data_IF_071530156372
#
_entry.id   IF_071530156372
#
_cell.length_a   1.000
_cell.length_b   1.000
_cell.length_c   1.000
_cell.angle_alpha   90.00
_cell.angle_beta   90.00
_cell.angle_gamma   90.00
#
_symmetry.space_group_name_H-M   'P 1'
#
loop_
_entity.id
_entity.type
_entity.pdbx_description
1 polymer ?
#
# COMPACT_ATOMS: atom_id res chain seq x y z
N UNK A 1 -91.98 1.66 -35.91
CA UNK A 1 -90.43 1.29 -35.86
C UNK A 1 -89.77 2.62 -35.91
N UNK A 2 -89.89 3.04 -34.58
CA UNK A 2 -89.53 3.14 -33.47
C UNK A 2 -88.03 2.31 -33.28
N UNK A 3 -86.91 3.21 -32.87
CA UNK A 3 -85.87 2.38 -31.92
C UNK A 3 -84.90 3.05 -32.08
N UNK A 4 -83.80 3.55 -31.33
CA UNK A 4 -82.87 3.02 -30.84
C UNK A 4 -81.45 4.08 -31.51
N UNK A 5 -80.94 4.97 -31.47
CA UNK A 5 -80.29 6.19 -30.19
C UNK A 5 -78.72 4.90 -30.20
N UNK A 6 -77.94 6.47 -30.07
CA UNK A 6 -77.04 6.70 -29.43
C UNK A 6 -75.23 5.49 -29.90
N UNK A 7 -74.52 6.44 -30.22
CA UNK A 7 -73.20 6.61 -29.36
C UNK A 7 -72.05 6.93 -30.69
N UNK A 8 -71.98 8.27 -30.35
CA UNK A 8 -70.43 8.82 -30.79
C UNK A 8 -70.47 9.84 -29.56
N UNK A 9 -69.44 9.40 -28.66
CA UNK A 9 -68.44 10.38 -27.96
C UNK A 9 -66.84 9.33 -28.15
N UNK A 10 -65.92 10.11 -27.86
CA UNK A 10 -64.37 9.73 -27.34
C UNK A 10 -63.32 9.76 -28.33
N UNK A 11 -63.26 10.47 -29.68
CA UNK A 11 -62.08 10.82 -30.39
C UNK A 11 -61.42 12.50 -29.73
N UNK A 12 -62.38 13.00 -28.77
CA UNK A 12 -61.48 14.42 -28.15
C UNK A 12 -61.03 14.22 -27.14
N UNK A 13 -61.37 12.74 -25.96
CA UNK A 13 -60.72 12.98 -25.37
C UNK A 13 -59.19 11.88 -25.00
N UNK A 14 -59.08 10.78 -26.15
CA UNK A 14 -58.04 10.32 -26.21
C UNK A 14 -56.64 11.50 -26.75
N UNK A 15 -57.10 12.36 -27.54
CA UNK A 15 -55.64 13.51 -27.38
C UNK A 15 -55.23 14.29 -26.21
N UNK A 16 -56.53 15.03 -25.75
CA UNK A 16 -56.65 15.34 -24.38
C UNK A 16 -55.78 14.23 -22.90
N UNK A 17 -56.05 13.26 -22.88
CA UNK A 17 -55.48 12.47 -22.04
C UNK A 17 -53.59 12.19 -22.41
N UNK A 18 -53.48 12.03 -23.82
CA UNK A 18 -52.19 11.78 -24.39
C UNK A 18 -51.26 13.18 -24.65
N UNK A 19 -51.60 14.37 -24.52
CA UNK A 19 -51.42 15.57 -23.96
C UNK A 19 -50.89 16.22 -22.76
N UNK A 20 -51.64 15.90 -21.69
CA UNK A 20 -51.61 15.57 -20.38
C UNK A 20 -50.30 14.53 -19.73
N UNK A 21 -50.32 13.47 -20.58
CA UNK A 21 -48.84 12.41 -20.07
C UNK A 21 -47.94 12.64 -20.56
N UNK A 22 -47.83 13.65 -21.85
CA UNK A 22 -46.76 14.24 -22.64
C UNK A 22 -46.27 14.68 -22.06
N UNK A 23 -47.18 16.01 -21.44
CA UNK A 23 -46.49 16.81 -20.46
C UNK A 23 -46.28 16.70 -18.99
N UNK A 24 -46.64 15.73 -18.17
CA UNK A 24 -45.77 15.28 -16.90
C UNK A 24 -44.86 14.30 -17.51
N UNK A 25 -44.56 13.70 -18.28
CA UNK A 25 -43.69 12.58 -18.96
C UNK A 25 -42.47 13.78 -18.99
N UNK A 26 -42.51 15.10 -19.98
CA UNK A 26 -41.39 16.26 -19.93
C UNK A 26 -41.24 16.73 -18.92
N UNK A 27 -42.12 16.98 -18.10
CA UNK A 27 -41.96 17.35 -16.26
C UNK A 27 -41.10 16.52 -15.75
N UNK A 28 -41.06 15.33 -15.57
CA UNK A 28 -40.36 14.26 -15.51
C UNK A 28 -39.37 14.39 -15.80
N UNK A 29 -38.86 14.11 -17.24
CA UNK A 29 -37.57 14.38 -17.45
C UNK A 29 -36.60 16.15 -17.09
N UNK A 30 -38.15 16.56 -17.23
CA UNK A 30 -37.36 18.12 -16.93
C UNK A 30 -36.11 18.13 -15.43
N UNK A 31 -37.71 17.42 -14.48
CA UNK A 31 -36.82 17.56 -12.76
C UNK A 31 -35.87 15.71 -12.77
N UNK A 32 -35.79 14.98 -13.49
CA UNK A 32 -34.39 14.38 -13.86
C UNK A 32 -33.53 14.64 -13.58
N UNK A 33 -33.10 15.87 -15.40
CA UNK A 33 -32.36 16.30 -15.49
C UNK A 33 -32.06 17.46 -14.52
N UNK A 34 -32.92 17.98 -13.95
CA UNK A 34 -32.27 19.15 -12.74
C UNK A 34 -31.89 18.06 -11.63
N UNK A 35 -32.20 16.79 -11.54
CA UNK A 35 -31.53 15.87 -10.28
C UNK A 35 -30.16 15.67 -11.09
N UNK A 36 -30.42 15.34 -11.70
CA UNK A 36 -28.72 15.08 -13.07
C UNK A 36 -27.49 16.94 -12.29
N UNK A 37 -28.37 17.62 -12.49
CA UNK A 37 -27.55 19.10 -12.70
C UNK A 37 -26.99 19.41 -10.70
N UNK A 38 -27.59 18.29 -9.81
CA UNK A 38 -27.01 18.61 -8.89
C UNK A 38 -26.02 17.86 -8.22
N UNK A 39 -24.67 18.99 -8.12
CA UNK A 39 -23.19 18.35 -8.62
C UNK A 39 -23.47 17.46 -7.33
N UNK A 40 -23.42 16.23 -7.12
CA UNK A 40 -22.94 15.44 -5.64
C UNK A 40 -21.66 15.54 -5.67
N UNK A 41 -21.27 16.76 -4.65
CA UNK A 41 -20.24 17.24 -3.99
C UNK A 41 -19.97 15.86 -3.27
N UNK A 42 -18.84 14.67 -4.04
CA UNK A 42 -18.28 13.73 -3.01
C UNK A 42 -17.51 14.37 -2.37
N UNK A 43 -17.31 14.61 -1.23
CA UNK A 43 -16.24 15.05 -0.33
C UNK A 43 -15.40 14.02 -0.31
N UNK A 44 -14.11 14.21 -1.19
CA UNK A 44 -13.24 13.28 -0.89
C UNK A 44 -12.78 13.19 0.77
N UNK A 45 -12.65 11.87 0.62
CA UNK A 45 -12.52 11.64 2.34
C UNK A 45 -11.21 11.79 2.51
N UNK A 46 -10.59 13.45 3.00
CA UNK A 46 -9.42 13.67 3.27
C UNK A 46 -8.88 13.23 5.00
N UNK A 47 -7.64 12.45 4.33
CA UNK A 47 -6.92 12.17 5.46
C UNK A 47 -6.21 13.36 5.76
N UNK A 48 -7.02 13.84 7.04
CA UNK A 48 -6.22 14.73 7.84
C UNK A 48 -4.90 14.79 8.85
N UNK A 49 -3.99 15.58 8.51
CA UNK A 49 -2.92 15.16 8.52
C UNK A 49 -2.51 15.88 9.85
N UNK A 50 -3.10 16.54 11.22
CA UNK A 50 -2.81 16.64 12.18
C UNK A 50 -3.47 15.96 13.42
N UNK A 51 -2.55 15.91 14.22
CA UNK A 51 -3.43 15.04 15.84
C UNK A 51 -3.08 15.95 17.34
N UNK A 52 -3.37 15.88 17.90
CA UNK A 52 -3.31 16.44 19.13
C UNK A 52 -2.99 15.57 20.32
N UNK A 53 -3.28 14.40 20.41
CA UNK A 53 -3.62 13.87 21.24
C UNK A 53 -3.49 11.94 20.36
N UNK A 54 -2.28 11.16 21.28
CA UNK A 54 -1.93 9.90 20.75
C UNK A 54 -3.66 9.21 20.23
N UNK A 55 -4.45 9.23 20.86
CA UNK A 55 -5.75 8.48 20.68
C UNK A 55 -6.20 8.96 19.58
N UNK A 56 -6.26 10.34 19.49
CA UNK A 56 -6.92 11.26 17.92
C UNK A 56 -6.11 11.01 16.88
N UNK A 57 -4.42 10.57 16.68
CA UNK A 57 -3.46 10.45 16.04
C UNK A 57 -3.79 8.89 15.45
N UNK A 58 -4.44 7.83 16.84
CA UNK A 58 -4.62 6.17 16.25
C UNK A 58 -5.98 6.31 15.42
N UNK A 59 -6.77 6.96 15.67
CA UNK A 59 -7.94 6.84 15.02
C UNK A 59 -8.18 7.72 13.62
N UNK A 60 -7.48 8.39 13.72
CA UNK A 60 -7.06 9.21 11.89
C UNK A 60 -6.24 8.12 11.03
N UNK A 61 -5.15 7.42 11.87
CA UNK A 61 -4.55 6.55 10.95
C UNK A 61 -5.23 5.12 10.63
N UNK A 62 -5.89 5.20 11.34
CA UNK A 62 -7.02 4.04 11.35
C UNK A 62 -8.09 4.12 10.21
N UNK A 63 -8.70 5.60 10.41
CA UNK A 63 -9.46 5.74 9.54
C UNK A 63 -8.67 6.30 7.64
N UNK A 64 -7.32 6.55 7.69
CA UNK A 64 -6.64 6.75 6.30
C UNK A 64 -5.98 5.82 5.96
N UNK A 65 -6.04 4.66 6.72
CA UNK A 65 -5.52 3.31 6.57
C UNK A 65 -6.97 2.41 5.79
N UNK A 66 -8.13 2.78 6.60
CA UNK A 66 -9.16 1.99 5.75
C UNK A 66 -9.41 2.43 4.47
N UNK A 67 -9.37 4.09 4.24
CA UNK A 67 -9.40 4.67 3.14
C UNK A 67 -8.63 3.91 1.92
N UNK A 68 -7.15 3.85 2.40
CA UNK A 68 -6.17 3.18 1.50
C UNK A 68 -6.62 1.56 1.47
N UNK A 69 -7.11 0.64 2.09
CA UNK A 69 -7.76 -0.64 1.73
C UNK A 69 -8.98 -0.82 0.95
N UNK A 70 -9.97 0.38 0.72
CA UNK A 70 -11.11 0.69 0.12
C UNK A 70 -10.37 0.95 -1.44
N UNK A 71 -9.62 1.62 -1.32
CA UNK A 71 -8.85 2.28 -3.08
C UNK A 71 -8.16 0.95 -3.50
N UNK A 72 -7.62 0.51 -2.86
CA UNK A 72 -6.86 -1.23 -2.93
C UNK A 72 -7.85 -2.30 -3.55
N UNK A 73 -8.88 -2.48 -2.91
CA UNK A 73 -10.26 -2.74 -3.39
C UNK A 73 -10.82 -2.43 -4.60
N UNK A 74 -10.78 -1.21 -4.79
CA UNK A 74 -11.51 -0.67 -5.92
C UNK A 74 -10.66 -0.82 -7.15
N UNK A 75 -9.53 -0.65 -6.68
CA UNK A 75 -8.33 -1.05 -8.01
C UNK A 75 -8.55 -2.68 -8.64
N UNK A 76 -8.44 -3.59 -7.68
CA UNK A 76 -7.82 -4.88 -7.91
C UNK A 76 -8.87 -5.40 -8.97
N UNK A 77 -10.71 -4.90 -9.48
CA UNK A 77 -11.39 -5.43 -10.56
C UNK A 77 -11.02 -4.90 -11.78
N UNK A 78 -10.24 -3.15 -11.79
CA UNK A 78 -9.89 -2.85 -12.73
C UNK A 78 -8.61 -3.09 -13.28
N UNK A 79 -7.71 -3.51 -12.06
CA UNK A 79 -6.33 -4.43 -12.65
C UNK A 79 -6.61 -6.13 -13.40
N UNK A 80 -7.73 -6.24 -12.75
CA UNK A 80 -8.20 -7.49 -13.66
C UNK A 80 -8.65 -7.51 -14.91
N UNK A 81 -9.56 -6.28 -14.85
CA UNK A 81 -9.88 -6.31 -16.48
C UNK A 81 -9.09 -5.91 -17.51
N UNK A 82 -8.39 -4.64 -16.95
CA UNK A 82 -6.92 -4.34 -17.93
C UNK A 82 -6.12 -5.75 -18.09
N UNK A 83 -5.93 -6.51 -17.55
CA UNK A 83 -4.96 -7.48 -17.59
C UNK A 83 -5.68 -8.94 -18.67
N UNK A 84 -7.00 -8.77 -19.17
CA UNK A 84 -7.61 -9.20 -19.74
C UNK A 84 -8.30 -8.83 -20.86
N UNK A 85 -7.78 -7.03 -21.22
CA UNK A 85 -8.15 -6.74 -22.06
C UNK A 85 -6.96 -6.48 -23.21
N UNK A 86 -5.48 -6.59 -22.68
CA UNK A 86 -4.15 -6.63 -23.22
C UNK A 86 -4.27 -8.22 -23.57
N UNK A 87 -4.08 -9.10 -23.09
CA UNK A 87 -4.65 -10.28 -23.25
C UNK A 87 -5.54 -10.70 -24.51
N UNK A 88 -6.58 -9.62 -24.37
CA UNK A 88 -7.40 -10.05 -25.72
C UNK A 88 -7.17 -9.05 -26.86
N UNK A 89 -6.34 -8.30 -26.51
CA UNK A 89 -5.52 -7.18 -27.97
C UNK A 89 -4.52 -7.88 -28.18
N UNK A 90 -3.65 -8.99 -27.71
CA UNK A 90 -2.76 -9.49 -28.23
C UNK A 90 -2.85 -10.34 -28.95
N UNK A 91 -4.35 -11.46 -28.52
CA UNK A 91 -4.65 -12.45 -29.37
C UNK A 91 -5.41 -12.04 -30.21
N UNK A 92 -6.15 -10.80 -30.91
CA UNK A 92 -6.26 -9.99 -31.64
C UNK A 92 -5.37 -10.01 -32.55
N UNK A 93 -4.06 -9.19 -32.07
CA UNK A 93 -3.07 -9.10 -32.99
C UNK A 93 -2.32 -10.25 -33.73
N UNK A 94 -2.23 -11.23 -32.80
CA UNK A 94 -1.73 -12.58 -33.58
C UNK A 94 -3.00 -12.95 -34.68
N UNK A 95 -4.37 -12.91 -34.29
CA UNK A 95 -5.32 -13.40 -35.12
C UNK A 95 -4.94 -12.32 -36.58
N UNK A 96 -4.91 -11.20 -36.59
CA UNK A 96 -4.58 -10.08 -37.61
C UNK A 96 -3.71 -10.87 -38.19
N UNK A 97 -2.58 -10.83 -37.84
CA UNK A 97 -1.38 -11.33 -38.50
C UNK A 97 -1.68 -12.23 -39.10
N UNK A 98 -2.30 -13.49 -38.00
CA UNK A 98 -2.66 -14.96 -38.91
C UNK A 98 -3.30 -14.97 -40.17
N UNK A 99 -4.48 -13.76 -40.40
CA UNK A 99 -5.20 -13.87 -41.31
C UNK A 99 -4.56 -13.00 -42.62
N UNK A 100 -3.14 -11.99 -42.20
CA UNK A 100 -2.92 -11.37 -42.62
C UNK A 100 -1.93 -12.18 -43.66
N UNK A 101 -1.80 -13.42 -43.34
CA UNK A 101 -0.73 -14.28 -43.85
C UNK A 101 -1.73 -15.32 -45.00
N UNK A 102 -2.87 -15.50 -44.07
CA UNK A 102 -3.64 -16.65 -45.11
C UNK A 102 -4.19 -15.66 -46.74
N UNK A 103 -4.75 -14.49 -46.28
CA UNK A 103 -4.57 -13.84 -47.43
C UNK A 103 -3.28 -13.52 -48.80
N UNK A 104 -2.74 -13.54 -48.23
CA UNK A 104 -1.02 -13.71 -49.42
C UNK A 104 -1.62 -15.00 -49.64
N UNK A 105 -1.77 -16.42 -49.02
CA UNK A 105 -1.77 -17.70 -49.48
C UNK A 105 -2.86 -17.71 -50.64
N UNK A 106 -3.91 -16.90 -50.47
CA UNK A 106 -5.15 -16.99 -51.38
C UNK A 106 -4.94 -16.33 -52.42
N UNK A 107 -4.36 -14.79 -52.61
CA UNK A 107 -3.91 -14.37 -53.53
C UNK A 107 -2.86 -15.11 -54.58
N UNK A 108 -2.10 -15.55 -54.28
CA UNK A 108 -1.32 -16.31 -55.07
C UNK A 108 -2.29 -18.01 -55.20
N UNK A 109 -2.69 -18.65 -54.89
CA UNK A 109 -3.71 -19.74 -55.46
C UNK A 109 -4.51 -18.58 -56.17
N UNK A 110 -5.14 -17.75 -56.00
CA UNK A 110 -6.58 -17.36 -57.19
C UNK A 110 -4.81 -16.63 -58.23
N UNK A 111 -4.04 -15.93 -58.33
CA UNK A 111 -3.05 -15.99 -59.21
C UNK A 111 -2.56 -17.31 -60.12
N UNK A 112 -2.48 -18.18 -59.67
CA UNK A 112 -2.18 -19.32 -59.86
C UNK A 112 -3.44 -20.24 -61.34
N UNK A 113 -4.67 -20.30 -60.41
CA UNK A 113 -5.69 -20.72 -60.91
C UNK A 113 -6.43 -19.93 -61.51
N UNK A 114 -6.13 -18.44 -62.02
CA UNK A 114 -6.08 -17.63 -63.22
C UNK A 114 -5.24 -17.97 -64.51
N UNK A 115 -4.12 -18.25 -64.16
CA UNK A 115 -2.92 -18.55 -65.14
C UNK A 115 -3.54 -20.31 -65.72
N UNK A 116 -4.04 -21.00 -65.34
CA UNK A 116 -4.84 -22.61 -65.51
C UNK A 116 -5.52 -22.00 -66.35
N UNK A 117 -6.45 -21.15 -65.65
CA UNK A 117 -7.55 -21.07 -66.48
C UNK A 117 -7.66 -20.55 -68.13
N UNK A 118 -6.83 -19.74 -67.95
CA UNK A 118 -6.20 -19.07 -69.43
C UNK A 118 -5.45 -19.82 -70.09
N UNK A 119 -4.76 -20.50 -69.63
CA UNK A 119 -3.93 -22.13 -70.57
C UNK A 119 -5.41 -22.90 -71.07
N UNK A 120 -6.24 -23.28 -70.27
CA UNK A 120 -7.38 -24.10 -70.29
C UNK A 120 -8.43 -23.50 -71.47
N UNK A 121 -8.62 -21.91 -71.36
CA UNK A 121 -9.19 -21.73 -72.93
C UNK A 121 -8.23 -21.52 -73.84
N UNK A 122 -7.00 -21.39 -74.31
CA UNK A 122 -6.25 -21.14 -75.63
C UNK A 122 -6.58 -22.63 -75.89
N UNK A 123 -6.01 -23.64 -75.11
CA UNK A 123 -6.12 -25.14 -75.63
C UNK A 123 -7.73 -25.56 -76.41
N UNK A 124 -8.94 -25.14 -75.15
CA UNK A 124 -10.08 -25.52 -75.67
C UNK A 124 -10.26 -24.40 -77.15
N UNK A 125 -9.81 -23.12 -77.35
CA UNK A 125 -9.96 -22.54 -78.43
C UNK A 125 -9.63 -23.39 -79.89
N UNK A 126 -8.35 -23.99 -79.57
CA UNK A 126 -7.34 -24.76 -80.43
C UNK A 126 -7.75 -25.88 -81.13
N UNK A 127 -8.52 -26.83 -80.30
CA UNK A 127 -9.50 -27.81 -80.51
C UNK A 127 -11.02 -27.51 -80.87
N UNK A 128 -10.91 -26.42 -80.50
CA UNK A 128 -12.31 -25.82 -81.32
C UNK A 128 -12.50 -25.77 -83.01
N UNK A 129 -11.41 -24.88 -83.36
CA UNK A 129 -11.05 -24.28 -84.33
C UNK A 129 -10.22 -25.49 -85.28
N UNK A 130 -9.99 -26.92 -84.29
CA UNK A 130 -9.49 -27.59 -85.43
C UNK A 130 -10.70 -28.26 -85.52
N UNK A 131 -11.64 -28.58 -85.02
CA UNK A 131 -12.86 -29.13 -85.18
C UNK A 131 -13.90 -28.38 -86.36
N UNK A 132 -13.60 -26.90 -85.94
CA UNK A 132 -14.33 -26.30 -87.99
C UNK A 132 -13.83 -26.42 -89.05
N UNK A 133 -12.33 -26.84 -88.98
CA UNK A 133 -11.31 -26.89 -90.13
C UNK A 133 -11.56 -27.89 -90.42
N UNK A 134 -12.13 -29.04 -90.15
CA UNK A 134 -12.72 -30.91 -90.21
C UNK A 134 -13.97 -30.76 -90.68
N UNK A 135 -14.76 -29.57 -90.21
CA UNK A 135 -16.22 -30.20 -90.49
C UNK A 135 -16.42 -29.33 -92.22
N UNK A 136 -15.30 -28.50 -92.53
CA UNK A 136 -15.33 -27.96 -93.58
C UNK A 136 -15.03 -28.88 -94.66
N UNK A 137 -14.08 -29.36 -94.14
CA UNK A 137 -13.10 -30.30 -95.24
C UNK A 137 -13.88 -31.97 -95.49
N UNK A 138 -14.64 -32.06 -94.37
CA UNK A 138 -15.28 -33.82 -94.18
C UNK A 138 -17.02 -32.88 -93.84
N UNK A 139 -18.00 -33.25 -94.50
CA UNK A 139 -19.35 -32.93 -93.92
C UNK A 139 -19.18 -34.32 -92.98
N UNK A 140 -20.09 -33.79 -91.89
CA UNK A 140 -19.95 -35.10 -91.07
C UNK A 140 -21.09 -35.92 -91.61
N UNK A 141 -21.87 -35.62 -92.17
CA UNK A 141 -23.27 -36.48 -92.85
C UNK A 141 -22.83 -37.31 -94.29
N UNK A 142 -21.54 -36.67 -95.05
CA UNK A 142 -20.73 -37.41 -96.20
C UNK A 142 -19.76 -38.23 -95.60
N UNK A 143 -19.08 -38.14 -94.67
CA UNK A 143 -18.31 -39.15 -93.73
C UNK A 143 -18.85 -40.61 -93.29
N UNK A 144 -19.82 -40.47 -93.00
CA UNK A 144 -21.28 -41.53 -92.46
C UNK A 144 -21.25 -42.34 -93.73
N UNK A 145 -22.01 -41.71 -94.92
CA UNK A 145 -22.18 -42.38 -96.11
C UNK A 145 -20.73 -42.43 -97.20
N UNK A 146 -19.99 -42.03 -96.98
CA UNK A 146 -18.64 -42.24 -97.93
C UNK A 146 -17.17 -43.37 -97.44
N UNK A 147 -17.45 -43.84 -96.16
CA UNK A 147 -16.56 -44.66 -95.57
C UNK A 147 -17.14 -46.05 -95.41
N UNK A 148 -16.21 -47.03 -95.54
CA UNK A 148 -16.51 -48.49 -95.69
C UNK A 148 -16.10 -48.66 -93.91
N UNK A 149 -15.75 -47.64 -92.84
CA UNK A 149 -15.88 -47.82 -91.56
C UNK A 149 -16.10 -46.80 -90.26
N UNK A 150 -17.25 -46.72 -91.05
CA UNK A 150 -18.87 -45.84 -90.03
C UNK A 150 -18.37 -46.18 -88.50
N UNK A 151 -17.86 -47.02 -88.01
CA UNK A 151 -17.73 -47.49 -86.39
C UNK A 151 -16.41 -46.70 -85.81
N UNK A 152 -15.80 -46.51 -87.26
CA UNK A 152 -13.50 -45.76 -86.20
C UNK A 152 -14.71 -44.51 -86.47
N UNK A 153 -15.28 -43.75 -87.55
CA UNK A 153 -15.60 -42.03 -87.50
C UNK A 153 -16.79 -41.62 -86.45
N UNK A 154 -17.78 -42.88 -86.28
CA UNK A 154 -18.43 -42.53 -85.02
C UNK A 154 -17.81 -42.29 -83.34
N UNK A 155 -16.74 -43.42 -83.52
CA UNK A 155 -16.02 -43.38 -82.51
C UNK A 155 -15.34 -41.76 -82.22
N UNK A 156 -14.46 -41.24 -83.29
CA UNK A 156 -13.93 -40.28 -83.15
C UNK A 156 -14.91 -38.72 -82.59
N UNK A 157 -15.70 -39.39 -83.50
CA UNK A 157 -16.73 -37.73 -83.17
C UNK A 157 -16.59 -38.15 -81.68
N UNK A 158 -17.04 -39.24 -81.19
CA UNK A 158 -17.97 -39.36 -80.15
C UNK A 158 -17.06 -39.01 -78.90
N UNK A 159 -15.71 -39.15 -79.02
CA UNK A 159 -14.22 -38.80 -78.53
C UNK A 159 -14.28 -37.73 -78.39
N UNK A 160 -14.26 -36.59 -79.28
CA UNK A 160 -14.28 -35.06 -79.73
C UNK A 160 -15.21 -34.51 -78.90
N UNK A 161 -16.61 -35.07 -78.88
CA UNK A 161 -17.58 -34.55 -78.19
C UNK A 161 -17.36 -34.75 -76.52
N UNK A 162 -16.93 -36.18 -75.82
CA UNK A 162 -16.23 -36.22 -74.47
C UNK A 162 -15.08 -35.10 -74.56
N UNK A 163 -14.40 -35.09 -74.87
CA UNK A 163 -13.13 -34.11 -74.63
C UNK A 163 -13.79 -32.61 -74.62
N UNK A 164 -14.46 -32.02 -75.50
CA UNK A 164 -15.20 -30.88 -75.40
C UNK A 164 -15.44 -30.71 -74.26
N UNK A 165 -16.61 -31.56 -73.64
CA UNK A 165 -17.84 -31.93 -72.23
C UNK A 165 -16.57 -31.59 -71.27
N UNK A 166 -15.63 -32.38 -70.95
CA UNK A 166 -14.84 -32.52 -70.52
C UNK A 166 -14.14 -30.90 -69.99
N UNK A 167 -13.32 -30.04 -71.21
CA UNK A 167 -12.93 -28.97 -71.18
C UNK A 167 -13.47 -28.37 -70.44
N UNK A 168 -14.94 -28.38 -70.89
CA UNK A 168 -16.22 -27.25 -70.39
C UNK A 168 -15.85 -27.42 -68.73
N UNK A 169 -16.24 -28.98 -68.39
CA UNK A 169 -16.32 -29.14 -66.42
C UNK A 169 -15.21 -28.89 -66.10
N UNK A 170 -14.09 -29.00 -66.31
CA UNK A 170 -12.62 -28.61 -65.91
C UNK A 170 -12.59 -26.78 -66.02
N UNK A 171 -12.80 -26.01 -67.09
CA UNK A 171 -12.93 -24.46 -66.87
C UNK A 171 -13.74 -24.06 -66.07
N UNK A 172 -15.56 -25.01 -66.17
CA UNK A 172 -16.37 -24.34 -64.83
C UNK A 172 -16.16 -24.68 -63.84
N UNK A 173 -15.16 -25.62 -63.36
CA UNK A 173 -14.66 -26.21 -61.87
C UNK A 173 -13.52 -25.40 -61.53
N UNK A 174 -12.76 -25.03 -62.40
CA UNK A 174 -11.37 -23.79 -61.96
C UNK A 174 -12.67 -22.44 -61.74
N UNK A 175 -13.45 -21.84 -62.67
CA UNK A 175 -13.80 -20.92 -62.23
C UNK A 175 -14.89 -20.37 -60.86
N UNK A 176 -15.64 -22.06 -60.78
CA UNK A 176 -16.11 -22.30 -59.13
C UNK A 176 -14.92 -22.31 -57.82
N UNK A 177 -13.67 -22.67 -58.24
CA UNK A 177 -13.06 -22.48 -57.46
C UNK A 177 -12.49 -21.12 -57.00
N UNK A 178 -11.98 -20.06 -58.02
CA UNK A 178 -11.81 -19.10 -57.68
C UNK A 178 -12.62 -18.19 -57.55
N UNK A 179 -13.95 -18.20 -57.51
CA UNK A 179 -15.03 -17.52 -57.01
C UNK A 179 -15.08 -17.86 -55.67
N UNK A 180 -14.61 -19.57 -55.38
CA UNK A 180 -14.80 -19.96 -53.66
C UNK A 180 -13.63 -18.97 -52.65
N UNK A 181 -12.71 -18.90 -53.32
CA UNK A 181 -11.26 -18.23 -53.09
C UNK A 181 -11.28 -16.99 -52.94
N UNK A 182 -12.30 -16.16 -53.78
CA UNK A 182 -12.81 -14.76 -54.27
C UNK A 182 -13.87 -13.98 -52.67
N UNK A 183 -15.06 -15.40 -52.68
CA UNK A 183 -15.63 -15.39 -51.41
C UNK A 183 -15.28 -15.22 -50.13
N UNK A 184 -14.21 -15.94 -50.26
CA UNK A 184 -13.44 -16.66 -48.91
C UNK A 184 -12.21 -15.39 -48.41
N UNK A 185 -11.73 -14.64 -49.47
CA UNK A 185 -11.44 -13.70 -49.08
C UNK A 185 -11.57 -12.65 -48.88
N UNK A 186 -12.55 -12.07 -49.64
CA UNK A 186 -13.75 -11.00 -48.67
C UNK A 186 -14.06 -10.96 -47.34
N UNK A 187 -14.18 -12.38 -46.93
CA UNK A 187 -14.91 -12.61 -46.05
C UNK A 187 -13.75 -12.49 -44.47
N UNK A 188 -12.26 -13.02 -45.15
CA UNK A 188 -11.47 -12.96 -44.50
C UNK A 188 -10.91 -11.52 -44.45
N UNK A 189 -10.57 -10.48 -45.10
CA UNK A 189 -10.44 -9.02 -45.06
C UNK A 189 -11.79 -8.15 -43.99
N UNK A 190 -13.38 -8.47 -44.33
CA UNK A 190 -13.84 -8.25 -43.47
C UNK A 190 -13.54 -8.63 -42.04
N UNK A 191 -12.99 -9.87 -41.92
CA UNK A 191 -13.09 -10.22 -40.03
C UNK A 191 -11.62 -9.69 -39.88
N UNK A 192 -10.44 -8.87 -40.40
CA UNK A 192 -9.74 -8.44 -40.08
C UNK A 192 -9.73 -6.87 -39.67
N UNK A 193 -10.59 -6.67 -40.70
CA UNK A 193 -10.89 -5.11 -40.48
C UNK A 193 -12.02 -4.98 -38.95
N UNK A 194 -12.66 -5.90 -39.14
CA UNK A 194 -13.48 -5.99 -37.46
C UNK A 194 -12.49 -6.36 -35.93
N UNK A 195 -11.31 -7.24 -36.74
CA UNK A 195 -10.56 -7.31 -35.51
C UNK A 195 -9.76 -6.08 -35.19
N UNK A 196 -9.65 -5.29 -35.80
CA UNK A 196 -8.72 -4.05 -36.27
C UNK A 196 -9.40 -3.11 -35.63
N UNK A 197 -10.71 -3.03 -35.83
CA UNK A 197 -11.65 -1.90 -35.17
C UNK A 197 -11.90 -2.27 -33.68
N UNK A 198 -11.96 -3.28 -33.44
CA UNK A 198 -12.60 -4.18 -31.87
C UNK A 198 -10.99 -4.01 -31.46
N UNK A 199 -10.11 -3.90 -31.79
CA UNK A 199 -8.52 -3.68 -31.17
C UNK A 199 -8.14 -2.39 -30.99
N UNK A 200 -8.75 -1.62 -31.31
CA UNK A 200 -9.06 0.34 -31.34
C UNK A 200 -9.58 0.73 -30.33
N UNK A 201 -10.73 0.18 -30.49
CA UNK A 201 -11.80 0.18 -29.29
C UNK A 201 -11.09 -0.31 -28.01
N UNK A 202 -10.53 -1.42 -27.50
CA UNK A 202 -10.10 -2.14 -26.67
C UNK A 202 -8.55 -1.53 -26.22
N UNK A 203 -7.89 -1.09 -27.12
CA UNK A 203 -6.78 -0.03 -26.87
C UNK A 203 -7.88 1.32 -25.71
N UNK A 204 -8.10 1.87 -26.47
CA UNK A 204 -8.81 3.03 -26.07
C UNK A 204 -9.03 2.86 -24.66
N UNK A 205 -10.57 1.42 -23.95
CA UNK A 205 -10.74 1.25 -22.98
C UNK A 205 -9.66 0.75 -21.75
N UNK A 206 -8.57 0.51 -22.56
CA UNK A 206 -7.49 0.18 -21.63
C UNK A 206 -6.66 1.05 -21.56
N UNK A 207 -6.37 1.88 -21.78
CA UNK A 207 -6.04 3.63 -21.88
C UNK A 207 -6.60 4.14 -20.69
N UNK A 208 -7.80 4.07 -20.66
CA UNK A 208 -8.79 5.36 -19.46
C UNK A 208 -8.56 4.30 -18.22
N UNK A 209 -8.30 2.93 -18.61
CA UNK A 209 -8.32 1.66 -17.05
C UNK A 209 -6.76 2.46 -16.52
N UNK A 210 -5.99 2.20 -17.20
CA UNK A 210 -4.52 2.46 -17.34
C UNK A 210 -4.31 3.90 -16.33
N UNK A 211 -5.20 5.17 -16.77
CA UNK A 211 -5.22 6.24 -16.34
C UNK A 211 -5.63 6.30 -14.84
N UNK A 212 -7.15 5.46 -14.73
CA UNK A 212 -7.50 5.28 -13.40
C UNK A 212 -6.83 4.84 -12.55
N UNK A 213 -6.26 3.55 -12.77
CA UNK A 213 -5.36 2.77 -11.75
C UNK A 213 -4.08 4.02 -11.34
N UNK A 214 -3.35 4.54 -12.11
CA UNK A 214 -2.17 5.33 -12.17
C UNK A 214 -3.04 6.60 -11.33
N UNK A 215 -3.84 7.11 -11.31
CA UNK A 215 -4.78 8.22 -10.65
C UNK A 215 -4.49 7.42 -9.22
N UNK A 216 -5.44 6.36 -8.68
CA UNK A 216 -5.53 5.36 -7.49
C UNK A 216 -3.97 4.98 -6.99
N UNK A 217 -2.81 4.68 -7.60
CA UNK A 217 -1.62 4.61 -7.66
C UNK A 217 -1.15 5.67 -6.78
N UNK A 218 -1.09 7.03 -7.33
CA UNK A 218 -0.76 7.91 -6.79
C UNK A 218 -1.58 8.64 -5.94
N UNK A 219 -2.64 8.17 -5.23
CA UNK A 219 -2.93 8.51 -4.43
C UNK A 219 -3.37 7.65 -3.06
N UNK A 220 -2.57 6.53 -3.47
CA UNK A 220 -2.40 5.45 -2.43
C UNK A 220 -1.06 5.95 -2.00
N UNK A 221 0.09 6.31 -2.93
CA UNK A 221 1.19 6.93 -1.86
C UNK A 221 1.42 8.28 -0.90
N UNK A 222 0.20 8.92 -1.60
CA UNK A 222 -0.23 10.26 -0.68
C UNK A 222 -0.80 10.07 0.37
N UNK A 223 -1.42 8.83 0.34
CA UNK A 223 -2.06 8.41 1.86
C UNK A 223 -1.19 7.75 2.43
N UNK A 224 -0.07 6.98 1.75
CA UNK A 224 0.94 6.22 2.65
C UNK A 224 1.82 7.23 3.51
N UNK A 225 2.07 8.30 3.04
CA UNK A 225 2.83 9.00 3.02
C UNK A 225 2.35 10.11 4.58
N UNK A 226 0.84 10.44 4.29
CA UNK A 226 0.20 10.72 5.10
C UNK A 226 -0.12 9.78 6.25
N UNK A 227 0.01 8.21 6.63
CA UNK A 227 -0.37 7.66 7.62
C UNK A 227 1.74 7.94 8.03
N UNK A 228 2.51 7.62 7.34
CA UNK A 228 3.67 7.83 8.21
C UNK A 228 3.93 8.67 8.77
N UNK A 229 3.57 10.49 8.26
CA UNK A 229 3.39 11.64 8.73
C UNK A 229 3.05 11.22 10.85
N UNK A 230 1.35 10.83 10.54
CA UNK A 230 0.79 10.58 11.39
C UNK A 230 1.43 9.63 12.65
N UNK A 231 1.86 8.51 12.23
CA UNK A 231 2.95 7.74 13.36
C UNK A 231 3.91 8.34 13.57
N UNK A 232 4.76 9.20 12.71
CA UNK A 232 5.95 9.77 13.49
C UNK A 232 5.44 10.74 14.39
N UNK A 233 4.43 11.20 14.42
CA UNK A 233 3.61 12.06 15.14
C UNK A 233 3.44 11.69 16.42
N UNK A 234 2.87 10.66 16.52
CA UNK A 234 2.10 9.72 17.45
C UNK A 234 2.66 9.12 18.55
N UNK A 235 4.65 8.96 17.72
CA UNK A 235 4.96 8.68 18.40
C UNK A 235 6.08 9.38 19.17
N UNK A 236 6.37 10.77 18.75
CA UNK A 236 7.32 11.95 19.23
C UNK A 236 5.78 12.26 20.56
N UNK A 237 4.64 12.25 20.61
CA UNK A 237 3.81 12.68 21.68
C UNK A 237 3.68 11.56 22.70
N UNK A 238 4.14 9.58 22.31
CA UNK A 238 4.53 9.07 22.96
C UNK A 238 5.55 9.26 24.07
N UNK A 239 7.03 10.00 23.23
CA UNK A 239 8.32 10.31 23.89
C UNK A 239 7.78 11.31 25.01
N UNK A 240 7.35 12.26 24.57
CA UNK A 240 6.90 13.51 25.36
C UNK A 240 6.12 13.05 26.68
N UNK A 241 5.36 12.08 26.57
CA UNK A 241 4.56 11.99 27.43
C UNK A 241 5.14 10.53 28.91
N UNK A 242 6.68 9.85 28.16
CA UNK A 242 7.11 8.79 28.84
C UNK A 242 8.14 9.76 29.84
N UNK A 243 8.27 11.31 29.23
CA UNK A 243 9.55 11.35 30.03
C UNK A 243 10.67 11.23 28.95
N UNK A 244 11.63 11.73 29.57
CA UNK A 244 13.32 11.48 29.14
C UNK A 244 13.61 9.54 29.08
N UNK A 245 13.31 9.04 30.04
CA UNK A 245 13.79 7.92 30.04
C UNK A 245 12.89 6.40 30.44
N UNK A 246 12.99 6.17 28.90
CA UNK A 246 12.64 4.70 28.97
C UNK A 246 13.55 3.75 28.95
N UNK A 247 13.13 2.57 29.78
CA UNK A 247 14.89 1.28 30.16
C UNK A 247 13.76 -0.03 30.15
N UNK A 248 14.58 -0.75 29.43
CA UNK A 248 13.56 -2.19 28.84
C UNK A 248 13.88 -2.64 30.84
N UNK A 249 13.02 -3.82 31.12
CA UNK A 249 13.05 -4.37 32.52
C UNK A 249 14.24 -5.07 32.89
N UNK A 250 15.62 -4.90 31.80
CA UNK A 250 16.60 -5.69 31.78
C UNK A 250 17.62 -5.07 31.56
N UNK A 251 17.60 -3.70 31.85
CA UNK A 251 18.78 -2.60 31.87
C UNK A 251 18.27 -1.89 33.16
N UNK A 252 18.06 -2.17 33.87
CA UNK A 252 18.59 -1.41 35.15
C UNK A 252 18.94 -2.41 36.06
N UNK A 253 19.95 -1.98 37.05
CA UNK A 253 20.41 -2.61 38.06
C UNK A 253 19.71 -3.66 39.00
N UNK A 254 18.98 -4.85 39.25
CA UNK A 254 18.69 -5.33 39.91
C UNK A 254 18.60 -4.69 41.49
N UNK A 255 17.14 -4.35 41.65
CA UNK A 255 17.00 -4.08 42.77
C UNK A 255 17.23 -5.14 43.73
N UNK A 256 17.47 -4.75 45.44
CA UNK A 256 17.79 -5.67 46.69
C UNK A 256 16.51 -6.39 47.14
N UNK A 257 15.40 -5.86 46.62
CA UNK A 257 13.87 -6.20 46.77
C UNK A 257 13.83 -7.74 46.28
N UNK A 258 13.34 -8.59 46.59
CA UNK A 258 12.93 -10.26 46.32
C UNK A 258 11.76 -9.71 45.32
N UNK A 259 10.79 -9.11 45.79
CA UNK A 259 9.67 -8.64 44.81
C UNK A 259 9.98 -7.80 43.86
N UNK A 260 10.76 -7.08 43.50
CA UNK A 260 10.83 -6.46 42.15
C UNK A 260 11.88 -6.85 41.37
N UNK A 261 12.12 -8.01 41.78
CA UNK A 261 13.18 -9.07 41.08
C UNK A 261 12.20 -9.54 39.68
N UNK A 262 13.28 -9.74 38.48
CA UNK A 262 12.52 -10.21 37.02
C UNK A 262 12.08 -11.45 36.94
N UNK A 263 12.78 -11.96 38.18
CA UNK A 263 12.80 -13.58 38.21
C UNK A 263 11.37 -14.21 38.93
N UNK A 264 10.71 -12.85 39.56
CA UNK A 264 9.94 -13.17 40.25
C UNK A 264 8.15 -13.62 39.54
N UNK A 265 7.76 -14.87 40.07
CA UNK A 265 6.51 -14.95 39.37
C UNK A 265 5.45 -14.96 40.01
N UNK A 266 4.30 -14.21 39.69
CA UNK A 266 3.19 -13.72 40.44
C UNK A 266 1.97 -15.24 40.34
N UNK A 267 2.68 -16.06 39.82
CA UNK A 267 1.65 -17.25 39.63
C UNK A 267 0.54 -17.15 38.35
N UNK A 268 0.32 -16.21 37.76
CA UNK A 268 -0.77 -15.65 37.01
C UNK A 268 -0.17 -15.34 35.68
N UNK A 269 -0.64 -15.32 34.66
CA UNK A 269 -0.36 -14.56 32.98
C UNK A 269 -1.71 -14.44 32.26
N UNK A 270 -1.73 -13.07 31.80
CA UNK A 270 -0.87 -12.54 31.76
C UNK A 270 -0.35 -11.52 33.04
N UNK A 271 0.86 -10.93 33.50
CA UNK A 271 0.75 -10.37 34.42
C UNK A 271 1.72 -8.83 34.41
N UNK A 272 1.38 -8.12 35.02
CA UNK A 272 1.94 -6.67 34.60
C UNK A 272 2.14 -6.32 35.91
N UNK A 273 3.67 -5.40 36.27
CA UNK A 273 4.39 -5.02 37.68
C UNK A 273 4.44 -3.75 37.60
N UNK A 274 4.01 -2.78 38.13
CA UNK A 274 3.92 -1.06 38.18
C UNK A 274 5.05 -0.98 39.54
N UNK A 275 6.14 -0.36 39.31
CA UNK A 275 6.63 -0.11 40.09
C UNK A 275 6.74 1.40 40.35
N UNK A 276 6.73 1.93 41.66
CA UNK A 276 6.72 3.51 41.79
C UNK A 276 8.08 3.42 42.49
N UNK A 277 9.25 4.37 42.26
CA UNK A 277 10.41 4.69 43.07
C UNK A 277 9.64 6.32 43.54
N UNK A 278 10.04 6.21 45.08
CA UNK A 278 9.88 7.87 45.27
C UNK A 278 8.56 8.33 45.68
N UNK A 279 7.32 7.31 46.09
CA UNK A 279 6.19 7.69 46.53
C UNK A 279 5.67 8.94 47.79
N UNK A 280 6.99 9.24 48.85
CA UNK A 280 7.06 9.42 50.08
C UNK A 280 8.02 10.95 50.00
N UNK A 281 8.34 10.65 49.36
CA UNK A 281 9.75 12.17 49.33
C UNK A 281 9.12 13.67 48.86
N UNK A 282 9.95 14.30 49.70
CA UNK A 282 9.98 15.69 50.41
C UNK A 282 10.06 16.48 48.61
N UNK A 283 10.14 16.38 47.33
CA UNK A 283 10.71 16.66 46.00
C UNK A 283 12.34 17.25 46.58
N UNK A 284 12.61 17.48 47.62
CA UNK A 284 14.09 17.73 47.76
C UNK A 284 14.95 16.99 48.32
N UNK A 285 15.78 16.29 47.99
CA UNK A 285 16.58 15.08 48.16
C UNK A 285 17.17 14.59 47.15
N UNK A 286 18.81 14.06 46.83
CA UNK A 286 19.75 13.75 45.99
C UNK A 286 18.88 11.97 46.19
N UNK A 287 18.88 11.45 45.07
CA UNK A 287 18.61 10.22 44.81
C UNK A 287 20.19 9.02 44.88
N UNK A 288 20.29 8.32 45.49
CA UNK A 288 21.30 7.64 45.56
C UNK A 288 21.26 6.77 44.10
N UNK A 289 20.86 6.20 43.69
CA UNK A 289 21.15 5.58 42.38
C UNK A 289 21.24 6.38 41.28
N UNK A 290 20.44 7.71 41.47
CA UNK A 290 20.96 8.58 40.49
C UNK A 290 22.19 9.43 40.89
N UNK A 291 22.50 9.65 41.70
CA UNK A 291 23.87 10.02 41.82
C UNK A 291 24.97 9.35 41.55
N UNK A 292 25.10 7.86 41.61
CA UNK A 292 25.84 6.63 40.93
C UNK A 292 25.90 6.99 39.74
N UNK A 293 24.50 6.94 39.42
CA UNK A 293 24.31 7.22 37.31
C UNK A 293 25.14 8.03 36.92
N UNK A 294 25.27 9.82 37.67
CA UNK A 294 25.67 10.80 37.20
C UNK A 294 26.79 10.74 37.20
N UNK A 295 27.46 10.37 38.31
CA UNK A 295 28.68 9.71 38.89
C UNK A 295 29.64 9.13 37.80
N UNK A 296 29.25 8.04 37.31
CA UNK A 296 29.28 6.63 36.24
C UNK A 296 29.66 7.46 34.88
N UNK A 297 28.43 8.46 35.04
CA UNK A 297 28.60 9.38 34.15
C UNK A 297 29.59 10.41 33.54
N UNK A 298 30.48 10.34 34.85
CA UNK A 298 32.16 11.40 35.27
C UNK A 298 31.50 12.72 35.70
N UNK A 299 30.43 12.66 35.74
CA UNK A 299 29.99 14.10 36.17
C UNK A 299 30.57 13.90 37.98
N UNK A 300 31.56 15.31 38.33
CA UNK A 300 31.86 15.23 39.65
C UNK A 300 30.84 16.07 40.68
N UNK A 301 31.29 15.56 42.10
CA UNK A 301 30.32 16.17 43.01
C UNK A 301 29.40 17.13 43.10
N UNK A 302 30.35 18.45 42.70
CA UNK A 302 29.67 19.53 42.68
C UNK A 302 28.57 19.79 41.65
N UNK A 303 28.51 18.99 40.06
CA UNK A 303 27.65 18.40 39.41
C UNK A 303 26.83 18.46 39.75
N UNK A 304 26.83 17.03 40.21
CA UNK A 304 25.92 16.00 40.93
C UNK A 304 24.68 16.99 41.87
N UNK A 305 25.68 17.74 43.21
CA UNK A 305 25.09 18.43 44.22
C UNK A 305 24.03 19.47 43.56
N UNK A 306 24.45 20.42 42.34
CA UNK A 306 24.29 21.13 41.72
C UNK A 306 22.91 20.43 40.74
N UNK A 307 22.73 19.39 40.14
CA UNK A 307 21.37 18.90 39.78
C UNK A 307 20.50 18.35 40.41
N UNK A 308 20.65 18.46 41.82
CA UNK A 308 19.68 17.81 42.88
C UNK A 308 19.42 19.04 44.15
N UNK A 309 19.95 19.99 44.01
CA UNK A 309 19.78 21.17 44.87
C UNK A 309 19.67 22.52 44.52
N UNK A 310 20.26 22.60 42.72
CA UNK A 310 20.59 23.78 42.56
C UNK A 310 21.11 24.86 42.86
N UNK A 311 22.07 24.40 43.36
CA UNK A 311 22.92 25.20 44.12
C UNK A 311 24.94 24.63 44.84
N UNK A 312 25.47 25.44 44.62
CA UNK A 312 26.72 25.09 45.00
C UNK A 312 26.98 24.70 46.48
N UNK A 313 27.71 24.30 47.27
CA UNK A 313 28.33 24.28 48.77
C UNK A 313 28.34 25.19 49.04
N UNK A 314 27.62 25.57 50.08
CA UNK A 314 28.52 27.05 50.86
C UNK A 314 29.66 26.18 52.36
N UNK A 315 30.37 26.98 52.37
CA UNK A 315 31.40 26.97 54.20
C UNK A 315 31.21 27.77 54.41
N UNK A 316 30.89 26.39 55.82
CA UNK A 316 30.06 27.01 56.97
C UNK A 316 31.16 26.23 58.00
N UNK A 317 31.10 27.38 59.43
CA UNK A 317 31.69 26.43 60.26
C UNK A 317 30.96 25.07 61.01
N UNK A 318 31.39 24.00 60.85
CA UNK A 318 31.13 22.60 61.11
C UNK A 318 31.62 22.05 62.08
N UNK A 319 32.89 22.59 63.12
CA UNK A 319 33.49 22.58 64.42
C UNK A 319 32.03 22.08 65.52
N UNK A 320 32.51 20.90 66.24
CA UNK A 320 32.18 20.90 67.61
C UNK A 320 31.15 19.25 67.34
N UNK A 321 29.92 19.63 68.83
CA UNK A 321 29.65 17.93 69.09
C UNK A 321 28.20 18.08 68.39
N UNK A 322 27.49 17.19 68.05
CA UNK A 322 25.98 17.17 67.71
C UNK A 322 25.55 15.57 68.42
N UNK A 323 24.22 16.14 69.08
CA UNK A 323 23.45 15.31 69.77
C UNK A 323 22.53 14.31 68.84
N UNK A 324 23.14 12.84 68.74
CA UNK A 324 22.77 11.43 67.83
C UNK A 324 21.57 10.55 68.64
N UNK A 325 20.25 10.63 68.59
CA UNK A 325 19.69 9.76 68.93
C UNK A 325 20.37 8.29 69.36
N UNK A 326 20.40 7.78 70.43
CA UNK A 326 20.82 6.25 70.74
C UNK A 326 22.54 6.12 71.04
N UNK A 327 23.29 7.61 70.88
CA UNK A 327 24.47 7.11 70.64
C UNK A 327 25.09 9.21 71.27
N UNK A 328 24.02 9.64 71.59
CA UNK A 328 24.73 11.07 72.74
C UNK A 328 25.32 11.84 71.85
N UNK A 329 26.55 12.76 72.55
CA UNK A 329 26.86 13.60 71.75
C UNK A 329 28.26 13.63 71.39
N UNK A 330 28.22 13.27 70.17
CA UNK A 330 29.41 12.70 69.30
C UNK A 330 30.33 14.34 68.13
N UNK A 331 31.38 14.21 68.04
CA UNK A 331 31.85 15.17 67.20
C UNK A 331 31.39 14.92 65.75
N UNK A 332 31.30 16.16 65.61
CA UNK A 332 30.47 16.37 64.06
C UNK A 332 31.28 16.01 62.80
N UNK A 333 32.70 16.44 62.54
CA UNK A 333 33.75 15.66 61.90
C UNK A 333 33.91 14.56 61.27
N UNK A 334 34.35 14.53 62.70
CA UNK A 334 35.33 13.25 63.48
C UNK A 334 34.92 11.80 63.71
N UNK A 335 33.75 11.70 64.06
CA UNK A 335 32.59 10.55 64.37
C UNK A 335 31.67 10.75 63.42
N UNK A 336 30.70 11.54 63.66
CA UNK A 336 28.89 11.83 62.70
C UNK A 336 29.74 11.25 61.55
N UNK A 337 30.21 12.19 60.72
CA UNK A 337 30.31 11.84 59.90
C UNK A 337 30.82 10.85 58.92
N UNK A 338 31.57 10.37 59.50
CA UNK A 338 32.17 8.62 58.90
C UNK A 338 31.33 7.31 59.42
N UNK A 339 30.35 7.96 60.21
CA UNK A 339 29.19 6.83 60.36
C UNK A 339 27.81 6.78 59.88
N UNK A 340 27.98 7.93 58.88
CA UNK A 340 26.70 7.55 57.89
C UNK A 340 26.89 6.18 56.50
N UNK A 341 26.06 5.77 56.65
CA UNK A 341 26.18 4.26 56.02
C UNK A 341 25.05 4.09 54.77
N UNK A 342 24.48 5.18 54.07
CA UNK A 342 23.16 5.56 53.15
C UNK A 342 23.47 5.19 51.77
N UNK A 343 25.19 5.28 51.10
CA UNK A 343 25.25 4.76 50.30
C UNK A 343 26.71 3.38 50.30
N UNK A 344 26.62 2.47 49.81
CA UNK A 344 27.73 1.35 49.82
C UNK A 344 29.20 1.90 49.78
N UNK A 345 30.34 1.68 50.16
CA UNK A 345 31.59 2.10 49.88
C UNK A 345 32.17 2.16 48.29
N UNK A 346 31.76 0.87 47.88
CA UNK A 346 32.27 0.56 46.31
C UNK A 346 31.44 1.50 45.09
N UNK A 347 30.62 2.43 45.87
CA UNK A 347 30.27 3.45 44.62
C UNK A 347 31.04 4.34 44.11
N UNK A 348 31.13 5.15 42.88
CA UNK A 348 31.92 5.89 42.78
C UNK A 348 32.53 7.15 43.42
N UNK A 349 33.71 7.18 43.33
CA UNK A 349 34.63 8.53 44.74
C UNK A 349 33.45 9.55 44.78
N UNK A 350 33.16 10.15 43.53
CA UNK A 350 32.17 11.30 43.54
C UNK A 350 30.55 11.08 43.99
N UNK A 351 30.47 10.25 43.52
CA UNK A 351 28.98 9.90 45.06
C UNK A 351 28.82 9.95 46.06
N UNK A 352 30.19 9.34 47.13
CA UNK A 352 30.02 9.29 48.01
C UNK A 352 30.46 10.63 48.66
N UNK A 353 31.30 11.27 47.85
CA UNK A 353 31.44 12.98 47.93
C UNK A 353 30.06 13.76 48.28
N UNK A 354 29.03 13.62 46.89
CA UNK A 354 28.16 13.93 47.04
C UNK A 354 27.13 13.96 48.53
N UNK A 355 27.34 12.45 49.07
CA UNK A 355 26.37 12.53 50.08
C UNK A 355 27.41 12.84 51.25
N UNK A 356 28.31 13.06 51.50
CA UNK A 356 29.12 13.40 52.70
C UNK A 356 28.75 14.94 52.83
N UNK A 357 28.72 15.42 52.00
CA UNK A 357 28.25 17.37 51.61
C UNK A 357 26.97 17.00 51.91
N UNK A 358 25.76 16.22 51.00
CA UNK A 358 24.43 16.85 51.76
C UNK A 358 24.25 15.98 53.21
N UNK A 359 24.71 14.92 53.20
CA UNK A 359 24.85 14.43 54.90
C UNK A 359 25.10 15.36 56.05
N UNK A 360 26.46 16.72 55.79
CA UNK A 360 27.00 17.29 56.50
C UNK A 360 25.89 18.22 56.65
N UNK A 361 25.08 18.66 55.34
CA UNK A 361 24.20 20.30 55.69
C UNK A 361 23.00 19.97 56.38
N UNK A 362 22.76 18.54 55.90
CA UNK A 362 21.78 17.88 56.99
C UNK A 362 21.57 18.02 58.22
N UNK A 363 22.71 17.93 58.68
CA UNK A 363 23.08 17.38 60.21
C UNK A 363 23.51 18.87 60.95
N UNK A 364 24.21 19.75 60.24
CA UNK A 364 24.50 21.49 60.46
C UNK A 364 23.09 21.96 60.83
N UNK A 365 22.08 21.66 59.99
CA UNK A 365 20.71 22.14 60.52
C UNK A 365 20.22 21.89 61.84
N UNK A 366 20.22 20.57 61.84
CA UNK A 366 19.63 20.20 62.98
C UNK A 366 20.70 20.76 64.29
N UNK A 367 21.67 20.78 64.14
CA UNK A 367 22.18 21.04 65.13
C UNK A 367 22.32 22.70 65.60
N UNK A 368 22.25 23.74 64.21
CA UNK A 368 21.80 25.08 64.47
C UNK A 368 20.25 25.19 64.98
N UNK A 369 19.45 24.25 64.87
CA UNK A 369 18.28 23.69 65.71
C UNK A 369 18.13 23.62 66.87
N UNK A 370 19.35 23.06 67.56
CA UNK A 370 19.25 22.29 68.73
C UNK A 370 18.83 20.77 69.20
N UNK A 371 18.30 20.19 67.78
CA UNK A 371 17.59 19.15 67.95
C UNK A 371 18.26 17.95 67.24
N UNK A 372 18.13 16.92 68.53
CA UNK A 372 18.98 15.48 68.17
C UNK A 372 18.18 14.68 66.90
N UNK A 373 19.19 14.38 66.55
CA UNK A 373 19.32 13.60 65.05
C UNK A 373 19.12 12.15 65.15
N UNK A 374 18.20 11.71 64.57
CA UNK A 374 17.45 10.32 64.51
C UNK A 374 18.34 9.41 63.61
N UNK A 375 18.49 8.25 64.02
CA UNK A 375 19.50 7.55 62.98
C UNK A 375 18.90 6.26 62.12
N UNK A 376 17.24 6.43 62.38
CA UNK A 376 16.70 5.29 61.54
C UNK A 376 16.43 6.16 59.70
N UNK A 377 15.73 5.26 58.89
CA UNK A 377 15.91 5.59 57.48
C UNK A 377 14.91 7.10 57.27
N UNK A 378 13.62 7.18 58.36
CA UNK A 378 13.40 8.43 58.42
C UNK A 378 14.39 9.44 58.79
N UNK A 379 15.23 9.77 59.16
CA UNK A 379 16.60 11.08 59.20
C UNK A 379 17.65 10.54 58.46
N UNK A 380 18.48 9.82 58.98
CA UNK A 380 20.10 9.90 58.62
C UNK A 380 20.42 8.25 59.11
N UNK A 381 20.95 6.92 58.13
CA UNK A 381 21.13 5.79 58.90
C UNK A 381 22.49 5.92 59.38
N UNK A 382 22.93 5.70 60.70
CA UNK A 382 24.31 6.05 61.06
C UNK A 382 24.23 4.29 61.96
N UNK A 383 25.76 3.95 61.60
CA UNK A 383 26.21 2.95 61.95
C UNK A 383 27.43 3.50 62.57
N UNK A 384 27.92 2.87 63.93
CA UNK A 384 29.45 3.48 64.85
C UNK A 384 30.28 2.37 64.39
N UNK A 385 30.19 1.12 63.63
CA UNK A 385 30.93 0.11 62.84
C UNK A 385 31.86 0.67 62.30
N UNK A 386 31.89 1.56 61.29
CA UNK A 386 32.65 2.08 60.56
C UNK A 386 33.72 3.17 60.82
N UNK A 387 34.45 2.73 61.96
CA UNK A 387 35.57 3.70 62.74
C UNK A 387 36.58 3.35 62.19
N UNK A 388 36.94 2.20 60.76
CA UNK A 388 38.41 1.76 60.16
C UNK A 388 38.70 1.56 59.04
N UNK A 389 37.98 2.86 58.33
CA UNK A 389 38.12 2.50 57.02
C UNK A 389 38.86 3.86 56.17
N UNK A 390 39.95 3.91 55.87
CA UNK A 390 41.03 5.13 55.12
C UNK A 390 40.08 5.70 53.87
N UNK A 391 39.43 6.48 54.47
CA UNK A 391 38.70 7.76 53.67
C UNK A 391 39.87 8.89 53.77
N UNK A 392 40.82 8.96 53.19
CA UNK A 392 41.86 9.79 53.58
C UNK A 392 41.02 11.56 52.17
N UNK A 393 40.36 11.77 53.21
CA UNK A 393 39.40 12.81 52.17
C UNK A 393 40.58 13.76 51.96
N UNK A 394 41.59 14.16 51.87
CA UNK A 394 43.41 15.49 52.14
C UNK A 394 42.16 16.74 52.02
N UNK A 395 42.05 17.26 53.08
CA UNK A 395 41.33 18.89 53.06
C UNK A 395 42.28 19.70 52.22
N UNK A 396 41.82 20.12 51.59
CA UNK A 396 42.05 21.02 49.84
C UNK A 396 42.05 22.69 51.06
N UNK A 397 43.64 22.83 52.03
CA UNK A 397 43.77 23.57 52.13
C UNK A 397 44.07 24.76 51.45
N UNK A 398 42.92 25.72 51.40
CA UNK A 398 42.95 26.96 50.64
C UNK A 398 43.32 27.96 51.58
N UNK A 399 44.79 28.56 51.29
CA UNK A 399 45.17 29.41 51.49
C UNK A 399 44.20 30.62 51.77
N UNK A 400 43.93 31.58 52.48
CA UNK A 400 43.61 32.97 52.45
C UNK A 400 44.62 33.80 51.58
N UNK A 401 44.44 34.13 50.34
CA UNK A 401 45.02 35.40 50.20
C UNK A 401 44.32 36.47 50.57
N UNK A 402 44.60 37.49 51.79
CA UNK A 402 43.92 38.70 51.51
C UNK A 402 43.95 39.41 50.93
N UNK A 403 42.84 40.11 50.44
CA UNK A 403 42.32 41.43 50.52
C UNK A 403 41.15 41.38 49.95
#
# INVERSE_FOLDING_TARGET
MDGILKTMPNFQFSIFNFQFQALNFRFFIALFMLFLLIPIVVYAAECETTCGSVDECTKKITECQKIWEDVQKAKEPHEASLKKMESDIASFQRRIVGIGSELKQKEAEIAENETDLAGQQELLARRVRQAYIRSFGTNPIFLIFASNDFSTNLRAFTYQQAVANEDKRVIVDIIGFIKNLEDRKADLEKEKSGLAALTANLNTQAEASRKLIGEATSYQSVLSSKIGSLTSRQQALLAERSGTFTTSVGDVPLADDPNAAPNYNPGFSPAFAGFSFGAYTHRKGMSQYGAKGRAMEGQNHKDILKAYYGKEPANADTGGTISVSGYGDLQFEGQYLYGIAEMPANFPKEALKAQAIAARSYAYRYKKDGKTICTTQACQVYNHRHRSGKLQLTRPKAKLSKT
#
